data_IF_575773904052
#
_entry.id   IF_575773904052
#
_cell.length_a   1.000
_cell.length_b   1.000
_cell.length_c   1.000
_cell.angle_alpha   90.00
_cell.angle_beta   90.00
_cell.angle_gamma   90.00
#
_symmetry.space_group_name_H-M   'P 1'
#
loop_
_entity.id
_entity.type
_entity.pdbx_description
1 polymer ?
#
# COMPACT_ATOMS: atom_id res chain seq x y z
N UNK A 1 2.13 32.59 9.37
CA UNK A 1 2.24 31.63 8.05
C UNK A 1 2.21 30.34 8.17
N UNK A 2 1.22 29.57 7.59
CA UNK A 2 0.90 28.02 8.15
C UNK A 2 0.87 27.48 6.65
N UNK A 3 1.27 26.57 6.56
CA UNK A 3 1.27 25.61 5.12
C UNK A 3 1.29 23.78 5.81
N UNK A 4 0.45 23.02 5.16
CA UNK A 4 0.08 21.93 5.44
C UNK A 4 0.23 21.09 3.99
N UNK A 5 1.55 20.30 4.22
CA UNK A 5 1.84 19.29 3.23
C UNK A 5 1.33 17.50 3.97
N UNK A 6 1.24 16.79 2.59
CA UNK A 6 0.31 15.49 2.79
C UNK A 6 1.41 14.66 1.69
N UNK A 7 1.56 13.77 1.82
CA UNK A 7 1.99 12.67 1.09
C UNK A 7 1.19 11.92 0.19
N UNK A 8 0.83 11.99 -0.64
CA UNK A 8 0.42 10.89 -1.57
C UNK A 8 0.52 9.90 -1.21
N UNK A 9 -0.26 8.75 -0.95
CA UNK A 9 0.14 7.08 -0.51
C UNK A 9 1.25 6.60 0.30
N UNK A 10 2.13 7.69 1.20
CA UNK A 10 2.79 8.07 1.98
C UNK A 10 4.20 6.97 1.75
N UNK A 11 3.90 5.68 2.55
CA UNK A 11 4.93 4.40 2.42
C UNK A 11 4.23 3.62 1.25
N UNK A 12 3.51 3.41 0.36
CA UNK A 12 3.78 3.06 -0.78
C UNK A 12 4.68 3.69 -1.90
N UNK A 13 4.50 5.11 -1.85
CA UNK A 13 5.33 6.58 -2.63
C UNK A 13 7.21 5.46 -2.33
N UNK A 14 7.16 5.20 -0.76
CA UNK A 14 8.48 5.49 -0.17
C UNK A 14 9.23 4.26 -1.17
N UNK A 15 8.39 3.01 -0.80
CA UNK A 15 8.78 1.57 -1.27
C UNK A 15 9.07 1.63 -2.78
N UNK A 16 8.45 2.65 -3.35
CA UNK A 16 8.29 2.89 -5.28
C UNK A 16 10.11 3.32 -5.09
N UNK A 17 10.22 4.78 -4.68
CA UNK A 17 11.69 4.97 -4.54
C UNK A 17 12.80 4.13 -4.58
N UNK A 18 12.60 3.03 -3.74
CA UNK A 18 13.59 1.98 -3.44
C UNK A 18 13.36 0.52 -4.56
N UNK A 19 11.66 0.71 -4.79
CA UNK A 19 12.03 -0.41 -5.78
C UNK A 19 10.85 0.19 -7.11
N UNK A 20 11.41 0.70 -7.87
CA UNK A 20 10.47 1.56 -8.75
C UNK A 20 9.44 0.81 -10.02
N UNK A 21 10.02 -0.61 -10.09
CA UNK A 21 9.20 -2.12 -10.24
C UNK A 21 7.44 -1.72 -9.95
N UNK A 22 7.49 -1.10 -8.46
CA UNK A 22 6.32 -1.18 -7.49
C UNK A 22 5.13 -0.24 -8.56
N UNK A 23 5.35 0.70 -9.70
CA UNK A 23 4.76 1.56 -10.12
C UNK A 23 3.64 0.93 -11.41
N UNK A 24 4.45 -0.01 -11.64
CA UNK A 24 3.53 -1.31 -12.98
C UNK A 24 2.72 -1.80 -11.77
N UNK A 25 2.44 -2.01 -10.43
CA UNK A 25 1.73 -2.88 -9.65
C UNK A 25 0.87 -2.11 -9.07
N UNK A 26 -0.43 -2.53 -8.55
CA UNK A 26 -1.51 -2.10 -7.17
C UNK A 26 -0.92 -2.75 -6.04
N UNK A 27 -0.36 -1.40 -5.33
CA UNK A 27 0.75 -1.88 -4.10
C UNK A 27 -0.22 -1.75 -2.48
N UNK A 28 -0.38 -2.39 -2.35
CA UNK A 28 -0.52 -1.93 -0.46
C UNK A 28 0.80 -2.45 0.22
N UNK A 29 1.11 -1.57 1.78
CA UNK A 29 1.74 -1.92 2.55
C UNK A 29 1.68 -2.26 4.05
N UNK A 30 1.23 -3.21 4.39
CA UNK A 30 0.77 -3.90 5.62
C UNK A 30 1.60 -3.17 7.24
N UNK A 31 1.00 -3.27 8.09
CA UNK A 31 1.07 -2.72 9.03
C UNK A 31 2.44 -4.12 9.50
N UNK A 32 3.10 -3.69 10.89
CA UNK A 32 3.98 -4.92 11.51
C UNK A 32 3.02 -6.27 11.79
N UNK A 33 3.59 -7.36 11.60
CA UNK A 33 3.36 -8.64 11.55
C UNK A 33 2.26 -8.91 10.37
N UNK A 34 1.88 -8.36 9.55
CA UNK A 34 1.14 -8.69 8.63
C UNK A 34 -0.09 -8.31 8.62
N UNK A 35 -0.37 -7.48 9.54
CA UNK A 35 -1.75 -7.02 10.67
C UNK A 35 -2.66 -6.94 9.63
N UNK A 36 -2.76 -5.51 8.99
CA UNK A 36 -3.85 -4.66 8.01
C UNK A 36 -3.25 -4.08 7.51
N UNK A 37 -3.60 -3.37 6.27
CA UNK A 37 -3.39 -2.38 5.30
C UNK A 37 -3.25 -1.24 5.94
N UNK A 38 -1.84 -0.29 5.72
CA UNK A 38 -1.89 1.21 6.34
C UNK A 38 -1.28 2.12 5.25
N UNK A 39 -1.11 1.66 4.10
CA UNK A 39 -0.76 2.34 2.78
C UNK A 39 -1.39 1.80 1.67
N UNK A 40 -1.87 2.08 1.05
CA UNK A 40 -2.72 1.59 -0.33
C UNK A 40 -2.38 2.83 -1.58
N UNK A 41 -1.65 2.41 -2.47
CA UNK A 41 -1.72 3.02 -4.06
C UNK A 41 -2.92 3.21 -4.87
N UNK A 42 -3.05 4.27 -5.67
CA UNK A 42 -4.30 4.81 -6.33
C UNK A 42 -5.10 3.28 -6.74
N UNK A 43 -4.04 2.94 -7.34
CA UNK A 43 -4.61 1.98 -8.16
C UNK A 43 -5.07 0.52 -7.06
N UNK A 44 -3.92 0.31 -6.41
CA UNK A 44 -5.31 -0.55 -5.36
C UNK A 44 -6.37 -0.33 -4.60
N UNK A 45 -6.47 0.79 -4.11
CA UNK A 45 -7.85 1.62 -3.84
C UNK A 45 -8.67 1.45 -4.71
N UNK A 46 -8.57 1.31 -6.42
CA UNK A 46 -9.53 1.16 -7.25
C UNK A 46 -10.13 -0.29 -7.39
N UNK A 47 -9.37 -1.03 -7.08
CA UNK A 47 -9.68 -2.60 -6.91
C UNK A 47 -10.07 -2.84 -5.48
N UNK A 48 -10.30 -2.07 -4.66
CA UNK A 48 -11.25 -2.42 -3.36
C UNK A 48 -10.00 -2.44 -2.24
N UNK A 49 -8.80 -2.60 -2.35
CA UNK A 49 -7.64 -2.94 -1.31
C UNK A 49 -7.39 -1.37 0.03
N UNK A 50 -8.93 -1.29 0.18
CA UNK A 50 -8.59 -0.26 0.99
C UNK A 50 -7.70 -0.12 2.52
N UNK A 51 -7.75 0.84 3.43
CA UNK A 51 -6.97 1.26 4.82
C UNK A 51 -7.89 -0.05 5.77
N UNK A 52 -7.11 -0.49 6.48
CA UNK A 52 -7.45 -1.24 7.48
C UNK A 52 -8.30 -2.28 7.29
N UNK A 53 -8.10 -3.23 5.76
CA UNK A 53 -8.63 -4.09 5.83
C UNK A 53 -7.33 -5.03 6.21
N UNK A 54 -7.83 -5.93 7.04
CA UNK A 54 -6.31 -7.33 7.55
C UNK A 54 -6.13 -8.03 6.58
N UNK A 55 -4.69 -8.27 6.81
CA UNK A 55 -4.08 -9.41 5.38
C UNK A 55 -4.67 -10.85 5.49
N UNK A 56 -5.58 -11.39 6.36
CA UNK A 56 -6.03 -12.53 6.45
C UNK A 56 -7.18 -12.51 5.43
N UNK A 57 -7.37 -11.68 5.04
CA UNK A 57 -8.75 -11.68 4.55
C UNK A 57 -8.68 -10.68 2.37
N UNK A 58 -7.14 -10.55 2.42
CA UNK A 58 -6.47 -10.46 1.39
C UNK A 58 -5.17 -11.65 0.74
N UNK A 59 -4.96 -12.09 1.66
CA UNK A 59 -3.81 -13.30 1.69
C UNK A 59 -4.17 -14.19 0.69
N UNK A 60 -5.47 -15.19 0.84
CA UNK A 60 -5.96 -15.93 -0.55
C UNK A 60 -5.79 -15.63 -1.72
N UNK A 61 -6.18 -14.23 -2.11
CA UNK A 61 -5.71 -13.42 -3.46
C UNK A 61 -4.86 -13.04 -3.81
N UNK A 62 -3.34 -13.25 -2.77
CA UNK A 62 -2.09 -12.36 -3.21
C UNK A 62 -1.43 -13.43 -3.32
N UNK A 63 -0.62 -13.07 -4.67
CA UNK A 63 0.76 -13.84 -4.96
C UNK A 63 2.05 -13.78 -4.42
N UNK A 64 2.85 -14.36 -3.61
CA UNK A 64 3.91 -14.09 -2.56
C UNK A 64 4.51 -14.13 -3.58
N UNK A 65 5.15 -12.68 -3.99
CA UNK A 65 7.11 -13.16 -4.80
C UNK A 65 7.87 -13.10 -3.46
N UNK A 66 9.16 -13.89 -3.60
CA UNK A 66 10.06 -13.77 -2.63
C UNK A 66 11.35 -13.16 -3.45
#
# INVERSE_FOLDING_TARGET
MLAHVDVNSAYVSFERVFNPALEAVPTVVLSNNDGMVVASSKEAKALGLDLGRPWFELRPHAQRYW
#
